data_IF_797222476008
#
_entry.id   IF_797222476008
#
_cell.length_a   1.000
_cell.length_b   1.000
_cell.length_c   1.000
_cell.angle_alpha   90.00
_cell.angle_beta   90.00
_cell.angle_gamma   90.00
#
_symmetry.space_group_name_H-M   'P 1'
#
loop_
_entity.id
_entity.type
_entity.pdbx_description
1 polymer ?
#
# COMPACT_ATOMS: atom_id res chain seq x y z
N UNK A 1 -33.77 -30.86 19.31
CA UNK A 1 -34.58 -30.54 17.89
C UNK A 1 -33.50 -30.18 17.19
N UNK A 2 -33.33 -31.21 16.51
CA UNK A 2 -32.58 -31.00 14.98
C UNK A 2 -33.00 -30.07 13.98
N UNK A 3 -32.90 -28.75 14.02
CA UNK A 3 -32.83 -28.22 12.93
C UNK A 3 -32.47 -28.37 11.43
N UNK A 4 -32.18 -29.08 11.42
CA UNK A 4 -31.99 -29.50 9.66
C UNK A 4 -32.49 -29.59 8.90
N UNK A 5 -32.19 -28.21 7.80
CA UNK A 5 -32.68 -27.78 6.83
C UNK A 5 -32.42 -29.08 5.82
N UNK A 6 -33.88 -29.36 5.38
CA UNK A 6 -33.64 -30.03 3.97
C UNK A 6 -32.65 -29.47 2.66
N UNK A 7 -32.18 -30.76 2.65
CA UNK A 7 -30.78 -30.42 1.54
C UNK A 7 -31.28 -29.95 0.36
N UNK A 8 -33.05 -30.10 0.22
CA UNK A 8 -33.11 -29.14 -1.10
C UNK A 8 -32.93 -27.91 -0.95
N UNK A 9 -33.16 -27.16 0.34
CA UNK A 9 -33.19 -25.80 0.41
C UNK A 9 -32.20 -25.10 0.64
N UNK A 10 -30.88 -26.18 1.00
CA UNK A 10 -29.42 -25.82 1.12
C UNK A 10 -28.91 -26.06 -0.23
N UNK A 11 -29.37 -26.97 -1.09
CA UNK A 11 -29.05 -26.61 -2.49
C UNK A 11 -29.45 -26.14 -3.62
N UNK A 12 -30.49 -25.14 -3.08
CA UNK A 12 -31.30 -24.09 -3.36
C UNK A 12 -30.76 -22.70 -3.32
N UNK A 13 -30.14 -22.47 -2.48
CA UNK A 13 -28.99 -21.53 -1.71
C UNK A 13 -28.26 -21.45 -1.51
N UNK A 14 -27.34 -22.14 -1.67
CA UNK A 14 -25.81 -22.19 -2.07
C UNK A 14 -25.39 -21.59 -2.85
N UNK A 15 -25.81 -21.72 -4.23
CA UNK A 15 -25.37 -21.52 -5.48
C UNK A 15 -25.31 -20.25 -5.65
N UNK A 16 -26.41 -19.53 -4.93
CA UNK A 16 -26.41 -17.99 -4.56
C UNK A 16 -25.17 -17.33 -4.03
N UNK A 17 -24.70 -17.60 -3.10
CA UNK A 17 -23.92 -18.04 -2.23
C UNK A 17 -22.58 -16.87 -3.07
N UNK A 18 -21.45 -16.57 -2.76
CA UNK A 18 -20.25 -16.22 -2.94
C UNK A 18 -19.42 -17.21 -1.84
N UNK A 19 -18.02 -17.43 -2.83
CA UNK A 19 -17.42 -18.37 -2.22
C UNK A 19 -16.61 -18.29 -0.92
N UNK A 20 -16.66 -16.99 -0.25
CA UNK A 20 -16.74 -16.84 1.43
C UNK A 20 -17.77 -17.29 2.15
N UNK A 21 -19.07 -17.16 1.81
CA UNK A 21 -19.92 -17.44 2.50
C UNK A 21 -20.26 -18.75 2.16
N UNK A 22 -19.89 -19.26 1.18
CA UNK A 22 -20.13 -21.08 0.73
C UNK A 22 -18.83 -22.11 1.81
N UNK A 23 -17.60 -21.17 1.98
CA UNK A 23 -16.78 -21.85 2.99
C UNK A 23 -17.45 -21.63 4.39
N UNK A 24 -17.66 -20.62 5.02
CA UNK A 24 -18.31 -20.32 6.20
C UNK A 24 -19.39 -21.41 6.31
N UNK A 25 -20.17 -22.13 5.12
CA UNK A 25 -21.18 -22.91 5.20
C UNK A 25 -20.93 -24.53 5.83
N UNK A 26 -19.43 -24.52 5.53
CA UNK A 26 -18.97 -25.39 5.58
C UNK A 26 -18.18 -25.86 7.08
N UNK A 27 -18.33 -24.94 7.87
CA UNK A 27 -18.00 -24.92 9.14
C UNK A 27 -19.42 -24.87 10.09
N UNK A 28 -20.46 -24.78 9.51
CA UNK A 28 -21.73 -24.88 10.17
C UNK A 28 -22.20 -26.27 10.85
N UNK A 29 -22.38 -27.20 10.19
CA UNK A 29 -22.24 -28.79 10.55
C UNK A 29 -21.93 -29.33 9.59
N UNK A 30 -22.14 -30.78 9.69
CA UNK A 30 -21.41 -32.43 9.19
C UNK A 30 -22.24 -32.09 7.68
N UNK A 31 -23.41 -31.91 8.16
CA UNK A 31 -24.42 -32.10 6.62
C UNK A 31 -24.21 -30.31 5.91
N UNK A 32 -23.87 -29.14 6.15
CA UNK A 32 -24.00 -28.11 5.45
C UNK A 32 -22.51 -28.40 4.84
N UNK A 33 -21.51 -28.70 5.40
CA UNK A 33 -19.68 -29.21 5.51
C UNK A 33 -20.38 -30.45 3.41
N UNK A 34 -20.91 -31.33 3.67
CA UNK A 34 -21.12 -32.66 2.51
C UNK A 34 -21.58 -31.71 1.53
N UNK A 35 -23.03 -30.90 1.71
CA UNK A 35 -23.56 -30.26 0.64
C UNK A 35 -22.18 -29.31 -0.32
N UNK A 36 -21.68 -28.07 0.73
CA UNK A 36 -20.96 -27.06 0.30
C UNK A 36 -19.88 -27.77 -0.14
N UNK A 37 -19.44 -28.85 0.03
CA UNK A 37 -18.08 -29.61 -0.85
C UNK A 37 -18.55 -30.00 -1.98
N UNK A 38 -19.63 -29.97 -3.02
CA UNK A 38 -20.16 -30.29 -4.09
C UNK A 38 -19.66 -29.30 -5.18
N UNK A 39 -18.28 -29.87 -5.80
CA UNK A 39 -17.72 -29.18 -6.58
C UNK A 39 -18.87 -28.09 -8.23
N UNK A 40 -19.83 -28.61 -8.31
CA UNK A 40 -21.00 -27.92 -8.73
C UNK A 40 -21.28 -26.22 -8.43
N UNK A 41 -21.60 -26.43 -6.73
CA UNK A 41 -21.46 -24.80 -6.24
C UNK A 41 -20.23 -24.13 -6.62
N UNK A 42 -19.23 -24.60 -6.64
CA UNK A 42 -18.29 -24.02 -6.81
C UNK A 42 -17.99 -23.88 -8.46
N UNK A 43 -18.33 -24.87 -8.89
CA UNK A 43 -18.51 -24.38 -10.64
C UNK A 43 -19.54 -22.96 -10.83
N UNK A 44 -20.20 -23.16 -10.36
CA UNK A 44 -21.40 -22.08 -10.30
C UNK A 44 -20.55 -20.65 -9.72
N UNK A 45 -20.04 -20.81 -8.43
CA UNK A 45 -19.20 -19.28 -8.55
C UNK A 45 -18.20 -19.01 -9.33
N UNK A 46 -17.49 -20.03 -9.90
CA UNK A 46 -15.89 -19.63 -11.07
C UNK A 46 -16.84 -19.58 -12.09
N UNK A 47 -18.25 -19.96 -12.63
CA UNK A 47 -18.52 -19.29 -13.90
C UNK A 47 -19.19 -17.89 -13.63
N UNK A 48 -19.69 -17.30 -12.60
CA UNK A 48 -19.76 -15.68 -12.37
C UNK A 48 -18.06 -14.93 -12.36
N UNK A 49 -17.01 -15.63 -11.66
CA UNK A 49 -15.98 -15.14 -11.68
C UNK A 49 -14.81 -15.04 -12.71
N UNK A 50 -15.32 -16.25 -13.13
CA UNK A 50 -14.07 -16.72 -14.62
C UNK A 50 -14.91 -17.63 -15.69
N UNK A 51 -15.73 -16.81 -16.15
CA UNK A 51 -16.39 -18.02 -17.05
C UNK A 51 -16.07 -18.77 -18.29
N UNK A 52 -14.64 -18.01 -18.77
CA UNK A 52 -14.00 -18.69 -19.56
C UNK A 52 -13.49 -20.39 -18.96
N UNK A 53 -13.19 -20.38 -17.98
CA UNK A 53 -12.77 -21.65 -17.39
C UNK A 53 -13.96 -22.71 -17.26
N UNK A 54 -14.99 -22.40 -16.99
CA UNK A 54 -16.17 -22.91 -17.15
C UNK A 54 -16.55 -23.59 -18.65
N UNK A 55 -16.08 -22.75 -19.38
CA UNK A 55 -16.29 -22.85 -20.76
C UNK A 55 -15.45 -24.12 -21.35
N UNK A 56 -14.36 -23.98 -21.20
CA UNK A 56 -12.82 -24.80 -21.22
C UNK A 56 -12.14 -24.81 -20.31
N UNK A 57 -13.00 -25.69 -19.19
CA UNK A 57 -12.60 -26.75 -18.28
C UNK A 57 -11.02 -27.17 -18.62
N UNK A 58 -10.18 -27.01 -17.70
CA UNK A 58 -8.83 -28.10 -17.97
C UNK A 58 -9.25 -29.84 -17.51
N UNK A 59 -8.29 -30.67 -17.75
CA UNK A 59 -8.96 -31.67 -17.74
C UNK A 59 -9.37 -32.38 -16.66
N UNK A 60 -8.87 -32.06 -15.30
CA UNK A 60 -8.88 -32.25 -14.03
C UNK A 60 -9.57 -31.25 -13.25
N UNK A 61 -10.27 -30.25 -13.81
CA UNK A 61 -11.22 -28.95 -13.31
C UNK A 61 -12.10 -29.57 -11.98
N UNK A 62 -10.94 -29.13 -10.63
CA UNK A 62 -12.07 -29.09 -9.97
C UNK A 62 -12.20 -27.92 -8.80
N UNK A 63 -13.24 -26.86 -9.57
CA UNK A 63 -13.71 -25.48 -9.14
C UNK A 63 -13.37 -25.72 -7.58
N UNK A 64 -13.54 -26.02 -6.96
CA UNK A 64 -13.17 -25.55 -5.65
C UNK A 64 -12.14 -25.11 -4.99
N UNK A 65 -10.85 -26.26 -5.75
CA UNK A 65 -9.63 -26.08 -5.54
C UNK A 65 -9.24 -24.87 -6.65
N UNK A 66 -9.39 -24.53 -7.86
CA UNK A 66 -9.45 -23.56 -8.32
C UNK A 66 -9.61 -22.07 -7.55
N UNK A 67 -10.98 -21.65 -7.49
CA UNK A 67 -11.24 -20.71 -6.27
C UNK A 67 -10.69 -20.35 -5.05
N UNK A 68 -10.35 -21.08 -4.40
CA UNK A 68 -9.45 -21.38 -3.78
C UNK A 68 -8.06 -21.15 -3.79
N UNK A 69 -7.42 -21.71 -4.52
CA UNK A 69 -5.98 -21.21 -5.07
C UNK A 69 -5.79 -19.76 -5.22
N UNK A 70 -6.93 -19.29 -5.96
CA UNK A 70 -6.78 -17.94 -7.04
C UNK A 70 -7.80 -16.74 -6.26
N UNK A 71 -8.36 -17.03 -5.11
CA UNK A 71 -8.77 -16.39 -4.27
C UNK A 71 -8.48 -16.04 -2.75
N UNK A 72 -7.10 -16.72 -2.75
CA UNK A 72 -6.25 -16.52 -1.37
C UNK A 72 -5.40 -15.71 -1.75
N UNK A 73 -4.51 -14.37 -1.06
CA UNK A 73 -3.47 -13.69 -1.12
C UNK A 73 -2.64 -14.68 -1.04
N UNK A 74 -1.87 -14.38 -2.21
CA UNK A 74 -0.05 -15.25 -2.53
C UNK A 74 0.70 -15.14 -1.47
N UNK A 75 0.50 -16.57 -0.75
CA UNK A 75 1.45 -16.43 0.55
C UNK A 75 2.93 -16.64 -0.23
N UNK A 76 3.36 -14.86 0.51
CA UNK A 76 5.23 -14.84 -0.09
C UNK A 76 6.13 -15.48 0.77
N UNK A 77 6.14 -17.05 0.47
CA UNK A 77 7.40 -17.50 1.61
C UNK A 77 8.12 -17.70 -0.17
N UNK A 78 9.12 -17.47 0.75
CA UNK A 78 10.88 -17.19 0.84
C UNK A 78 11.13 -16.11 -0.44
N UNK A 79 11.07 -15.17 0.23
CA UNK A 79 11.47 -13.58 0.04
C UNK A 79 12.58 -14.09 0.53
N UNK A 80 13.92 -13.68 -0.73
CA UNK A 80 15.12 -13.46 0.09
C UNK A 80 15.53 -12.46 0.81
N UNK A 81 16.59 -11.96 1.93
CA UNK A 81 16.48 -10.96 2.76
C UNK A 81 16.94 -10.01 1.94
N UNK A 82 15.92 -8.76 2.08
CA UNK A 82 16.95 -7.66 1.68
C UNK A 82 18.29 -7.29 2.05
N UNK A 83 18.88 -6.87 0.72
CA UNK A 83 20.42 -6.02 0.33
C UNK A 83 20.55 -5.28 1.33
N UNK A 84 19.45 -4.74 1.98
CA UNK A 84 19.60 -3.29 2.59
C UNK A 84 18.87 -3.55 3.60
N UNK A 85 19.88 -2.20 4.48
CA UNK A 85 18.71 -2.18 5.80
C UNK A 85 18.54 -0.38 5.91
N UNK A 86 17.73 -0.26 6.72
CA UNK A 86 17.40 1.82 7.08
C UNK A 86 18.47 2.37 7.43
N UNK A 87 19.02 1.21 8.26
CA UNK A 87 21.10 1.38 8.69
C UNK A 87 21.82 1.93 8.01
N UNK A 88 21.57 1.59 6.04
CA UNK A 88 22.37 1.74 5.05
C UNK A 88 22.23 3.15 4.30
N UNK A 89 20.99 3.49 4.85
CA UNK A 89 20.43 4.55 4.14
C UNK A 89 20.27 6.09 3.97
N UNK A 90 20.25 7.13 3.27
CA UNK A 90 20.26 8.55 3.56
C UNK A 90 19.47 8.81 2.75
N UNK A 91 18.31 9.79 2.93
CA UNK A 91 17.11 10.32 2.25
C UNK A 91 17.77 12.25 1.81
N UNK A 92 17.95 12.25 0.83
CA UNK A 92 18.00 13.93 0.69
C UNK A 92 16.66 14.40 0.49
N UNK A 93 16.08 15.43 0.93
CA UNK A 93 14.48 15.49 0.73
C UNK A 93 14.77 17.09 0.20
N UNK A 94 14.34 17.70 -0.77
CA UNK A 94 14.50 19.01 -0.77
C UNK A 94 12.80 19.34 -1.53
N UNK A 95 12.44 20.64 -1.10
CA UNK A 95 11.67 21.59 -1.15
C UNK A 95 11.94 22.70 -1.72
N UNK A 96 10.87 22.93 -2.77
CA UNK A 96 10.87 24.52 -3.63
C UNK A 96 9.45 25.17 -3.93
N UNK A 97 9.12 26.67 -2.96
CA UNK A 97 8.00 26.93 -3.63
C UNK A 97 7.91 28.08 -4.57
N UNK A 98 7.74 28.02 -5.25
CA UNK A 98 7.59 28.70 -6.81
C UNK A 98 9.08 28.79 -7.03
N UNK A 99 9.72 27.85 -7.17
CA UNK A 99 11.23 27.67 -7.40
C UNK A 99 12.15 28.31 -6.06
N UNK A 100 11.79 28.59 -4.95
CA UNK A 100 12.82 29.13 -3.91
C UNK A 100 12.76 28.29 -2.76
N UNK A 101 13.90 27.27 -2.80
CA UNK A 101 13.94 26.78 -1.70
C UNK A 101 13.57 26.83 -0.52
N UNK A 102 12.53 26.06 0.14
CA UNK A 102 12.27 25.99 1.31
C UNK A 102 12.47 24.94 2.36
N UNK A 103 12.74 23.99 1.99
CA UNK A 103 13.27 22.74 2.82
C UNK A 103 14.40 21.76 2.09
N UNK A 104 15.07 21.63 3.29
CA UNK A 104 16.34 20.37 2.19
C UNK A 104 16.91 20.00 3.52
N UNK A 105 16.80 18.65 3.81
CA UNK A 105 17.87 17.48 4.88
C UNK A 105 18.14 16.50 4.14
N UNK A 106 19.17 16.34 4.79
CA UNK A 106 19.36 14.98 4.49
C UNK A 106 19.37 13.63 5.86
N UNK A 107 18.33 12.80 5.74
CA UNK A 107 17.53 12.20 6.89
C UNK A 107 18.06 10.57 6.65
N UNK A 108 18.26 10.18 7.77
CA UNK A 108 18.74 8.49 7.37
C UNK A 108 17.39 7.82 7.59
N UNK A 109 17.98 6.63 7.09
CA UNK A 109 16.79 5.87 6.98
C UNK A 109 15.85 5.22 8.67
N UNK A 110 17.23 4.69 9.42
CA UNK A 110 16.11 5.11 10.32
C UNK A 110 15.47 5.94 11.31
N UNK A 111 15.37 7.33 11.10
CA UNK A 111 14.89 8.48 11.18
C UNK A 111 13.59 8.12 10.40
N UNK A 112 13.18 7.87 9.20
CA UNK A 112 12.08 7.57 8.57
C UNK A 112 11.34 6.64 8.86
N UNK A 113 11.99 5.41 9.45
CA UNK A 113 11.58 4.33 10.07
C UNK A 113 10.79 4.88 11.37
N UNK A 114 11.62 5.17 12.27
CA UNK A 114 11.25 5.81 13.40
C UNK A 114 10.14 6.88 13.73
N UNK A 115 9.47 7.50 12.19
CA UNK A 115 8.68 8.30 12.53
C UNK A 115 8.03 8.85 12.73
N UNK A 116 6.95 9.78 12.96
CA UNK A 116 6.84 10.92 13.84
C UNK A 116 6.56 10.45 15.30
N UNK A 117 7.76 11.33 16.20
CA UNK A 117 7.45 11.21 17.69
C UNK A 117 6.58 12.00 18.75
N UNK A 118 6.14 13.04 18.17
CA UNK A 118 4.75 13.72 18.35
C UNK A 118 4.03 14.47 17.48
N UNK A 119 2.80 13.91 17.87
CA UNK A 119 1.74 14.60 16.75
C UNK A 119 1.20 15.57 17.44
N UNK A 120 1.16 16.38 16.40
CA UNK A 120 0.09 17.96 17.19
C UNK A 120 -1.38 17.85 17.56
N UNK A 121 -0.99 18.24 18.78
CA UNK A 121 -2.87 18.49 18.94
C UNK A 121 -3.68 19.07 17.92
N UNK A 122 -4.75 18.91 17.60
CA UNK A 122 -5.63 19.63 16.42
C UNK A 122 -5.74 18.94 15.14
N UNK A 123 -5.25 18.10 14.80
CA UNK A 123 -5.09 17.13 13.62
C UNK A 123 -6.67 16.30 13.90
N UNK A 124 -6.93 16.54 12.13
CA UNK A 124 -8.51 15.96 12.16
C UNK A 124 -8.02 14.01 12.44
N UNK A 125 -9.41 13.62 12.64
CA UNK A 125 -9.96 12.24 13.36
C UNK A 125 -9.05 11.22 12.03
N UNK A 126 -9.47 12.22 11.18
CA UNK A 126 -9.10 11.17 9.78
C UNK A 126 -7.58 11.11 9.64
N UNK A 127 -6.93 12.37 9.41
CA UNK A 127 -5.42 11.98 10.09
C UNK A 127 -4.82 11.38 11.20
N UNK A 128 -5.59 11.45 12.13
CA UNK A 128 -5.45 11.01 13.26
C UNK A 128 -5.93 9.43 13.11
N UNK A 129 -6.45 8.68 12.42
CA UNK A 129 -6.50 6.81 11.98
C UNK A 129 -5.28 6.92 11.28
N UNK A 130 -5.22 7.65 9.89
CA UNK A 130 -4.15 7.06 9.23
C UNK A 130 -2.81 7.14 9.38
N UNK A 131 -2.46 8.10 10.97
CA UNK A 131 -1.07 8.31 11.43
C UNK A 131 -1.32 6.66 12.39
N UNK A 132 -2.32 6.42 12.57
CA UNK A 132 -2.33 4.83 13.82
C UNK A 132 -2.40 3.73 12.72
N UNK A 133 -2.43 3.57 11.63
CA UNK A 133 -2.64 2.87 10.79
C UNK A 133 -1.33 1.65 10.89
N UNK A 134 -1.36 0.61 10.69
CA UNK A 134 0.24 -0.49 11.18
C UNK A 134 0.92 -0.73 9.44
N UNK A 135 0.65 0.39 8.69
CA UNK A 135 1.41 0.29 7.29
C UNK A 135 2.49 0.82 7.50
N UNK A 136 3.06 -0.12 6.85
CA UNK A 136 5.43 0.59 6.85
C UNK A 136 4.94 1.78 6.53
N UNK A 137 4.62 2.78 7.16
CA UNK A 137 5.02 4.33 6.50
C UNK A 137 6.28 4.85 6.91
N UNK A 138 6.95 5.35 6.11
CA UNK A 138 8.68 6.25 6.46
C UNK A 138 7.88 7.78 6.83
N UNK A 139 7.99 8.30 7.71
CA UNK A 139 7.62 10.00 8.48
C UNK A 139 9.34 10.23 8.90
N UNK A 140 8.79 11.99 8.86
CA UNK A 140 9.29 13.03 9.32
C UNK A 140 8.77 14.37 10.24
N UNK A 141 9.55 14.32 10.84
CA UNK A 141 8.54 15.58 11.76
C UNK A 141 10.04 16.57 10.95
N UNK A 142 8.83 18.05 10.69
CA UNK A 142 9.51 19.01 10.36
C UNK A 142 9.69 20.08 11.45
N UNK A 143 11.19 20.03 11.72
CA UNK A 143 11.30 20.88 12.71
C UNK A 143 12.63 21.95 12.36
N UNK A 144 12.35 23.57 12.25
CA UNK A 144 10.99 24.27 12.60
C UNK A 144 10.05 23.96 11.93
N UNK A 145 8.49 23.78 12.00
CA UNK A 145 7.54 23.65 11.20
C UNK A 145 7.52 24.72 10.09
N UNK A 146 7.27 24.81 8.77
CA UNK A 146 7.06 25.20 7.45
C UNK A 146 5.50 25.89 7.29
N UNK A 147 5.57 27.65 7.99
CA UNK A 147 4.59 28.13 7.18
C UNK A 147 4.08 28.04 5.95
N UNK A 148 3.49 27.56 5.46
CA UNK A 148 3.28 27.70 3.71
C UNK A 148 2.05 28.50 3.68
N UNK A 149 2.03 29.39 2.30
CA UNK A 149 0.44 29.94 1.89
C UNK A 149 -0.34 29.32 0.64
N UNK A 150 -1.52 28.86 1.18
CA UNK A 150 -2.53 28.51 -0.12
C UNK A 150 -2.07 28.99 -1.28
N UNK A 151 -2.07 27.58 -2.16
CA UNK A 151 -2.04 28.52 -3.49
C UNK A 151 -1.10 27.70 -4.05
N UNK A 152 0.44 28.96 -3.83
CA UNK A 152 1.65 28.53 -4.76
C UNK A 152 1.68 27.09 -4.92
N UNK A 153 2.81 26.74 -6.17
CA UNK A 153 3.31 25.64 -6.38
C UNK A 153 4.00 24.96 -5.53
N UNK A 154 3.92 23.91 -4.52
CA UNK A 154 4.96 23.26 -3.77
C UNK A 154 5.81 22.09 -4.71
N UNK A 155 7.24 22.02 -4.96
CA UNK A 155 7.65 21.09 -5.86
C UNK A 155 9.02 20.49 -4.33
N UNK A 156 8.61 18.68 -5.03
CA UNK A 156 9.33 17.98 -3.75
C UNK A 156 10.69 17.47 -5.00
N UNK A 157 11.86 16.92 -4.16
CA UNK A 157 12.87 16.15 -4.84
C UNK A 157 12.96 15.01 -3.45
N UNK A 158 13.15 13.70 -4.09
CA UNK A 158 14.14 13.08 -3.40
C UNK A 158 15.07 11.93 -4.25
N UNK A 159 15.91 11.68 -3.74
CA UNK A 159 17.17 11.15 -3.22
C UNK A 159 17.36 10.12 -2.44
N UNK A 160 18.14 8.83 -2.75
CA UNK A 160 18.17 7.84 -1.72
C UNK A 160 19.58 7.88 -1.98
N UNK A 161 20.88 7.80 -0.54
CA UNK A 161 22.01 7.05 -0.93
C UNK A 161 22.24 6.24 0.12
N UNK A 162 23.06 5.07 -0.62
CA UNK A 162 23.52 3.86 0.19
C UNK A 162 24.92 4.17 0.52
N UNK A 163 25.49 3.87 1.77
CA UNK A 163 26.26 3.83 2.69
C UNK A 163 27.16 2.63 2.33
N UNK A 164 26.98 1.64 1.97
CA UNK A 164 27.67 0.60 1.87
C UNK A 164 27.94 0.16 0.22
N UNK A 165 27.57 0.95 -0.42
CA UNK A 165 28.20 0.54 -2.25
C UNK A 165 28.66 2.21 -2.64
N UNK A 166 28.25 3.63 -1.48
CA UNK A 166 28.49 4.92 -2.04
C UNK A 166 27.58 5.25 -3.48
N UNK A 167 26.13 4.45 -3.39
CA UNK A 167 25.47 4.78 -4.83
C UNK A 167 24.49 5.54 -4.43
N UNK A 168 23.61 6.30 -5.71
CA UNK A 168 22.83 7.39 -5.58
C UNK A 168 21.44 6.57 -6.41
N UNK A 169 20.12 6.65 -5.83
CA UNK A 169 19.07 6.72 -6.58
C UNK A 169 18.26 7.71 -6.28
N UNK A 170 17.37 8.00 -7.58
CA UNK A 170 16.51 9.04 -7.88
C UNK A 170 15.06 8.17 -7.27
N UNK A 171 14.56 8.61 -6.11
CA UNK A 171 13.16 8.29 -5.61
C UNK A 171 11.92 9.49 -6.23
N UNK A 172 12.25 10.68 -6.48
CA UNK A 172 10.96 11.48 -6.80
C UNK A 172 12.40 12.61 -7.45
N UNK A 173 11.87 13.09 -8.66
CA UNK A 173 12.34 14.77 -9.03
C UNK A 173 11.45 15.22 -9.46
N UNK A 174 11.51 16.40 -8.71
CA UNK A 174 10.88 17.45 -9.05
C UNK A 174 9.33 17.07 -9.57
N UNK A 175 8.60 16.45 -8.47
CA UNK A 175 6.91 16.29 -8.37
C UNK A 175 6.54 17.69 -7.70
N UNK A 176 5.22 18.05 -8.13
CA UNK A 176 4.73 19.05 -7.37
C UNK A 176 3.21 18.18 -6.54
N UNK A 177 3.43 18.76 -5.65
CA UNK A 177 1.83 18.79 -4.49
C UNK A 177 0.67 19.02 -5.13
N UNK A 178 -0.09 18.56 -6.20
CA UNK A 178 -0.82 18.83 -6.84
C UNK A 178 -2.68 18.62 -6.16
N UNK A 179 -2.25 17.37 -5.54
CA UNK A 179 -3.70 17.06 -5.09
C UNK A 179 -3.60 17.18 -3.36
N UNK A 180 -4.50 18.17 -2.88
CA UNK A 180 -5.15 19.00 -1.90
C UNK A 180 -6.27 17.92 -1.19
N UNK A 181 -5.56 17.08 -0.38
CA UNK A 181 -7.35 16.28 0.84
C UNK A 181 -7.49 17.56 2.07
N UNK A 182 -8.25 18.02 1.74
CA UNK A 182 -8.41 19.39 3.04
C UNK A 182 -9.07 18.35 4.09
N UNK A 183 -9.84 17.79 3.90
CA UNK A 183 -10.47 16.76 5.28
C UNK A 183 -9.21 15.58 5.72
N UNK A 184 -8.24 15.46 4.81
CA UNK A 184 -7.14 14.41 5.81
C UNK A 184 -5.88 15.18 6.47
N UNK A 185 -6.19 16.66 6.03
CA UNK A 185 -4.95 17.54 6.16
C UNK A 185 -3.47 17.31 5.42
N UNK A 186 -3.80 16.99 4.43
CA UNK A 186 -2.40 16.22 3.62
C UNK A 186 -2.30 16.58 2.16
N UNK A 187 -1.46 17.26 1.58
CA UNK A 187 -1.38 17.32 0.45
C UNK A 187 0.10 16.39 -0.64
N UNK A 188 -0.36 15.71 -1.64
CA UNK A 188 0.43 14.58 -2.30
C UNK A 188 1.22 15.12 -3.42
N UNK A 189 2.23 13.87 -3.79
CA UNK A 189 3.03 14.36 -5.01
C UNK A 189 3.39 12.90 -5.23
N UNK A 190 3.19 12.68 -6.55
CA UNK A 190 4.15 11.19 -6.61
C UNK A 190 4.66 11.16 -7.93
N UNK A 191 5.83 10.43 -7.81
CA UNK A 191 6.41 10.03 -9.27
C UNK A 191 6.28 8.04 -9.39
N UNK A 192 6.82 7.98 -10.90
CA UNK A 192 6.50 6.37 -10.73
C UNK A 192 8.14 6.39 -10.82
N UNK A 193 8.67 5.40 -9.55
CA UNK A 193 10.12 4.89 -9.70
C UNK A 193 11.06 4.28 -10.88
N UNK A 194 12.11 4.66 -10.64
CA UNK A 194 13.01 4.11 -11.63
C UNK A 194 13.93 2.95 -11.29
N UNK A 195 13.68 1.74 -11.57
CA UNK A 195 14.46 0.72 -11.52
C UNK A 195 15.32 0.33 -12.38
N UNK A 196 16.34 -0.56 -12.00
CA UNK A 196 17.73 -0.75 -12.36
C UNK A 196 17.14 -1.69 -13.78
N UNK A 197 17.86 -1.45 -14.90
CA UNK A 197 17.82 -2.14 -15.97
C UNK A 197 17.91 -3.45 -15.84
N UNK A 198 18.06 -4.05 -14.93
CA UNK A 198 17.95 -5.96 -14.44
C UNK A 198 16.63 -5.94 -13.61
N UNK A 199 15.70 -5.12 -14.22
CA UNK A 199 14.28 -5.51 -13.87
C UNK A 199 13.42 -4.89 -15.06
N UNK A 200 13.76 -5.47 -15.65
CA UNK A 200 12.87 -4.35 -17.22
C UNK A 200 11.83 -4.42 -17.00
N UNK A 201 10.78 -5.28 -16.59
CA UNK A 201 9.19 -5.06 -16.78
C UNK A 201 8.60 -5.01 -15.55
N UNK A 202 9.38 -4.06 -14.82
CA UNK A 202 8.52 -3.87 -13.47
C UNK A 202 8.91 -2.42 -13.99
N UNK A 203 7.38 -1.70 -13.99
CA UNK A 203 7.28 -0.63 -13.63
C UNK A 203 5.89 -0.20 -13.15
N UNK A 204 5.23 1.65 -13.38
CA UNK A 204 4.12 1.70 -12.57
C UNK A 204 4.30 1.47 -11.60
N UNK A 205 5.31 1.80 -10.30
CA UNK A 205 5.01 1.73 -9.03
C UNK A 205 5.60 3.01 -9.06
N UNK A 206 4.70 3.62 -7.76
CA UNK A 206 4.71 5.20 -7.41
C UNK A 206 5.05 4.75 -5.79
N UNK A 207 6.31 6.02 -5.75
CA UNK A 207 6.02 6.34 -4.78
C UNK A 207 6.13 7.90 -4.46
N UNK A 208 4.88 7.99 -3.25
CA UNK A 208 4.32 9.06 -2.64
C UNK A 208 4.96 9.98 -1.83
N UNK A 209 4.75 10.93 -2.11
CA UNK A 209 5.18 12.20 -1.00
C UNK A 209 3.57 12.95 -0.60
N UNK A 210 3.81 12.74 0.74
CA UNK A 210 2.83 13.78 1.84
C UNK A 210 3.18 14.73 2.35
N UNK A 211 2.79 15.76 2.35
CA UNK A 211 2.77 17.11 3.59
C UNK A 211 1.99 16.93 4.75
N UNK A 212 2.04 16.52 5.55
CA UNK A 212 1.22 16.42 6.58
C UNK A 212 0.96 18.29 7.44
N UNK A 213 0.01 18.71 7.58
CA UNK A 213 -0.68 20.36 7.94
C UNK A 213 -1.17 20.11 8.79
N UNK A 214 -1.51 21.63 9.22
CA UNK A 214 -2.47 22.41 10.46
C UNK A 214 -3.14 23.29 9.39
N UNK A 215 -4.46 23.94 9.73
CA UNK A 215 -4.52 24.97 8.93
C UNK A 215 -4.06 25.91 10.09
N UNK A 216 -3.78 27.32 9.66
CA UNK A 216 -3.02 28.03 10.34
C UNK A 216 -3.73 29.43 9.94
N UNK A 217 -5.53 29.96 10.06
CA UNK A 217 -5.84 30.77 9.75
C UNK A 217 -6.27 30.23 8.61
N UNK A 218 -7.14 31.53 7.63
CA UNK A 218 -8.00 30.89 6.22
C UNK A 218 -7.03 30.42 5.07
N UNK A 219 -5.61 30.91 5.14
CA UNK A 219 -4.94 31.14 3.96
C UNK A 219 -3.25 30.33 4.39
N UNK A 220 -3.29 29.91 5.15
CA UNK A 220 -1.55 29.47 5.49
C UNK A 220 -2.37 28.17 6.35
N UNK A 221 -0.82 27.22 5.84
CA UNK A 221 -0.96 25.96 6.21
C UNK A 221 0.10 25.83 6.88
N UNK A 222 0.21 24.83 8.24
CA UNK A 222 1.76 24.71 9.13
C UNK A 222 1.60 23.48 8.91
N UNK A 223 2.79 23.00 8.21
CA UNK A 223 3.41 21.48 8.09
C UNK A 223 4.15 21.15 8.99
N UNK A 224 4.11 19.98 9.98
CA UNK A 224 4.71 19.58 10.62
C UNK A 224 5.24 17.92 10.62
N UNK A 225 4.93 17.19 9.65
CA UNK A 225 5.03 16.42 9.02
C UNK A 225 5.41 16.00 7.61
N UNK A 226 6.32 15.35 7.07
CA UNK A 226 6.93 14.77 5.70
C UNK A 226 6.51 12.83 5.79
N UNK A 227 5.59 12.81 4.42
CA UNK A 227 5.58 11.16 4.66
C UNK A 227 5.79 10.93 3.57
N UNK A 228 7.08 9.40 3.73
CA UNK A 228 7.46 8.71 1.94
C UNK A 228 6.50 7.39 1.92
N UNK A 229 5.93 6.91 0.96
CA UNK A 229 4.96 5.80 0.92
C UNK A 229 5.16 5.40 -0.15
N UNK A 230 4.99 4.17 -0.36
CA UNK A 230 5.33 2.66 -1.12
C UNK A 230 3.75 2.22 -1.09
N UNK A 231 2.47 2.28 -0.85
CA UNK A 231 1.26 1.71 -0.45
C UNK A 231 0.75 0.79 -1.69
N UNK A 232 0.98 1.42 -2.74
CA UNK A 232 0.76 0.81 -4.53
C UNK A 232 1.36 -0.44 -4.24
N UNK A 233 2.81 -0.96 -3.69
CA UNK A 233 3.68 -2.00 -4.07
C UNK A 233 4.15 -2.26 -2.57
N UNK A 234 4.38 -1.67 -1.48
CA UNK A 234 4.62 -1.94 -0.28
C UNK A 234 4.25 -2.01 1.16
N UNK A 235 3.82 -3.14 1.75
CA UNK A 235 2.95 -2.75 3.32
C UNK A 235 3.81 -3.56 4.47
N UNK A 236 5.13 -3.75 4.19
CA UNK A 236 6.04 -3.96 5.04
C UNK A 236 7.32 -3.33 4.86
N UNK A 237 8.20 -3.06 6.18
CA UNK A 237 9.39 -2.70 6.29
C UNK A 237 10.44 -3.79 5.35
N UNK A 238 10.34 -5.05 5.23
CA UNK A 238 10.69 -5.41 4.30
C UNK A 238 10.80 -5.42 2.82
N UNK A 239 9.42 -5.30 2.36
CA UNK A 239 9.11 -5.35 1.05
C UNK A 239 9.10 -3.71 0.54
N UNK A 240 9.18 -2.85 1.19
CA UNK A 240 9.87 -1.76 1.15
C UNK A 240 11.57 -1.58 0.71
N UNK A 241 12.60 -2.04 1.75
CA UNK A 241 13.94 -2.75 1.25
C UNK A 241 13.99 -3.49 0.09
N UNK A 242 13.21 -4.44 -0.21
CA UNK A 242 12.83 -4.92 -1.47
C UNK A 242 12.76 -4.07 -2.54
N UNK A 243 11.92 -3.08 -2.30
CA UNK A 243 11.66 -2.49 -3.50
C UNK A 243 12.75 -1.31 -3.84
N UNK A 244 13.61 -0.64 -2.31
CA UNK A 244 14.35 0.19 -2.76
C UNK A 244 15.69 -0.47 -3.22
N UNK A 245 15.73 -1.67 -3.17
CA UNK A 245 17.03 -2.45 -3.85
C UNK A 245 17.06 -2.33 -4.79
N UNK A 246 15.59 -2.70 -5.70
CA UNK A 246 15.65 -3.06 -7.08
C UNK A 246 15.77 -1.53 -7.97
N UNK A 247 16.03 0.07 -7.36
CA UNK A 247 16.14 1.35 -7.89
C UNK A 247 17.52 1.14 -8.78
N UNK A 248 17.16 2.20 -9.41
CA UNK A 248 18.64 2.63 -10.36
C UNK A 248 19.73 2.93 -9.85
N UNK A 249 20.47 2.31 -8.95
CA UNK A 249 21.77 2.74 -8.71
C UNK A 249 22.65 3.07 -9.42
N UNK A 250 23.20 4.34 -8.97
CA UNK A 250 24.48 4.84 -9.66
C UNK A 250 25.34 4.55 -9.19
#
# INVERSE_FOLDING_TARGET
MENEFPDEVLKSVFPLLDGKDLVFCMLVCRQWRDIAKDDYFWKCICSRKWPSICKQPPSDANYKKLYLTFSQPPTMQHLPVPRLTFEDLVFYIDMWLEGSLIFSQAISGCTLRAGLQCTPRGIPDILAAHLKSLDCIMMLEVEPRLSIPMGPAITVSVLAHRKDSNKMACIINKSTFDYIDSNAARALAYEYLRFSPRHPFISDIRAWMSLLFLYKGDNVVEVFGIELDFCDAARSETEILWLLDMLDWK
#
